data_IF_583117625385
#
_entry.id   IF_583117625385
#
_cell.length_a   1.000
_cell.length_b   1.000
_cell.length_c   1.000
_cell.angle_alpha   90.00
_cell.angle_beta   90.00
_cell.angle_gamma   90.00
#
_symmetry.space_group_name_H-M   'P 1'
#
loop_
_entity.id
_entity.type
_entity.pdbx_description
1 polymer ?
#
# COMPACT_ATOMS: atom_id res chain seq x y z
N UNK A 1 -5.18 -3.61 -11.47
CA UNK A 1 -5.21 -2.23 -10.27
C UNK A 1 -4.92 -0.86 -11.53
N UNK A 2 -4.46 -0.71 -12.23
CA UNK A 2 -4.63 0.33 -13.50
C UNK A 2 -3.34 1.38 -12.92
N UNK A 3 -1.94 0.61 -12.70
CA UNK A 3 -0.87 0.91 -11.98
C UNK A 3 -0.23 2.34 -13.15
N UNK A 4 -0.47 3.64 -12.41
CA UNK A 4 0.26 4.78 -13.75
C UNK A 4 1.40 5.31 -13.46
N UNK A 5 1.77 5.01 -11.80
CA UNK A 5 2.81 5.47 -11.56
C UNK A 5 4.05 4.61 -10.76
N UNK A 6 5.14 4.79 -10.76
CA UNK A 6 6.13 3.53 -10.15
C UNK A 6 7.22 4.59 -9.50
N UNK A 7 7.38 4.19 -7.96
CA UNK A 7 6.88 3.10 -7.43
C UNK A 7 5.35 2.58 -6.59
N UNK A 8 4.70 1.74 -7.30
CA UNK A 8 3.06 1.37 -6.57
C UNK A 8 3.47 0.49 -5.42
N UNK A 9 3.28 0.40 -4.39
CA UNK A 9 2.32 -0.93 -3.47
C UNK A 9 1.36 -0.94 -2.86
N UNK A 10 0.67 -1.97 -3.14
CA UNK A 10 -0.61 -2.67 -3.08
C UNK A 10 -0.64 -3.69 -1.79
N UNK A 11 -1.77 -3.04 -1.06
CA UNK A 11 -2.23 -3.88 0.75
C UNK A 11 -2.89 -4.81 0.06
N UNK A 12 -3.08 -5.98 -0.25
CA UNK A 12 -4.27 -7.31 -0.52
C UNK A 12 -4.76 -8.09 0.55
N UNK A 13 -5.86 -8.43 1.70
CA UNK A 13 -5.59 -8.90 2.67
C UNK A 13 -7.47 -9.29 2.06
N UNK A 14 -7.24 -10.81 2.48
CA UNK A 14 -8.62 -11.68 1.57
C UNK A 14 -8.63 -11.52 0.46
N UNK A 15 -8.40 -11.47 -0.67
CA UNK A 15 -8.63 -11.28 -2.04
C UNK A 15 -9.10 -10.06 -2.31
N UNK A 16 -9.29 -8.73 -1.33
CA UNK A 16 -9.58 -7.20 -1.69
C UNK A 16 -8.60 -6.73 -1.40
N UNK A 17 -8.03 -5.35 -2.23
CA UNK A 17 -7.13 -4.80 -1.81
C UNK A 17 -8.12 -4.08 -1.02
N UNK A 18 -7.23 -3.52 0.28
CA UNK A 18 -7.36 -2.50 1.34
C UNK A 18 -6.52 -1.33 1.48
N UNK A 19 -5.27 -1.37 0.98
CA UNK A 19 -5.05 -0.18 0.39
C UNK A 19 -3.63 -0.07 -0.73
N UNK A 20 -3.56 1.05 -1.17
CA UNK A 20 -2.59 1.72 -2.37
C UNK A 20 -1.52 2.67 -1.83
N UNK A 21 -0.57 2.25 -2.00
CA UNK A 21 0.21 3.56 -1.84
C UNK A 21 1.17 3.64 -3.12
N UNK A 22 1.39 5.17 -3.52
CA UNK A 22 2.26 5.00 -4.98
C UNK A 22 2.83 6.71 -4.60
N UNK A 23 3.95 5.76 -4.92
CA UNK A 23 5.60 7.02 -4.67
C UNK A 23 6.64 6.01 -3.75
N UNK A 24 7.24 6.59 -3.33
CA UNK A 24 8.23 6.35 -2.19
C UNK A 24 8.06 6.92 -0.66
N UNK A 25 7.85 6.08 0.42
CA UNK A 25 7.12 6.37 1.06
C UNK A 25 8.08 5.96 2.03
N UNK A 26 8.51 6.78 3.58
CA UNK A 26 9.39 6.57 4.97
C UNK A 26 8.68 4.85 4.90
N UNK A 27 9.86 4.36 6.12
CA UNK A 27 9.31 2.93 6.29
C UNK A 27 8.24 2.89 7.73
N UNK A 28 8.41 4.50 8.33
CA UNK A 28 7.20 4.57 9.26
C UNK A 28 5.71 5.02 9.10
N UNK A 29 5.60 5.08 7.89
CA UNK A 29 4.49 5.88 6.70
C UNK A 29 3.76 3.98 6.28
N UNK A 30 4.92 2.98 6.03
CA UNK A 30 4.47 1.56 5.63
C UNK A 30 4.21 0.81 6.87
N UNK A 31 4.90 0.70 8.02
CA UNK A 31 4.20 0.60 9.13
C UNK A 31 2.94 0.82 9.41
N UNK A 32 2.71 1.92 9.68
CA UNK A 32 1.52 2.46 10.20
C UNK A 32 0.47 1.97 9.30
N UNK A 33 1.06 2.16 7.88
CA UNK A 33 -0.61 1.58 6.82
C UNK A 33 -0.65 0.03 6.98
N UNK A 34 0.17 -1.06 7.10
CA UNK A 34 0.46 -1.97 7.50
C UNK A 34 -0.86 -2.88 8.51
N UNK A 35 -0.56 -1.66 10.24
CA UNK A 35 -1.07 -2.03 11.53
C UNK A 35 -2.17 -1.45 10.92
N UNK A 36 -2.65 -0.62 10.88
CA UNK A 36 -4.40 0.15 10.04
C UNK A 36 -4.92 -0.79 8.94
N UNK A 37 -4.07 -1.74 8.73
CA UNK A 37 -4.56 -3.12 7.67
C UNK A 37 -4.76 -4.34 8.47
N UNK A 38 -3.96 -4.34 9.31
CA UNK A 38 -4.18 -5.76 10.53
C UNK A 38 -5.76 -5.60 11.16
#
# INVERSE_FOLDING_TARGET
YGVMSIPTLLLIKNGKVVDQIVGAVPKQHLAQRLDNAL
#
